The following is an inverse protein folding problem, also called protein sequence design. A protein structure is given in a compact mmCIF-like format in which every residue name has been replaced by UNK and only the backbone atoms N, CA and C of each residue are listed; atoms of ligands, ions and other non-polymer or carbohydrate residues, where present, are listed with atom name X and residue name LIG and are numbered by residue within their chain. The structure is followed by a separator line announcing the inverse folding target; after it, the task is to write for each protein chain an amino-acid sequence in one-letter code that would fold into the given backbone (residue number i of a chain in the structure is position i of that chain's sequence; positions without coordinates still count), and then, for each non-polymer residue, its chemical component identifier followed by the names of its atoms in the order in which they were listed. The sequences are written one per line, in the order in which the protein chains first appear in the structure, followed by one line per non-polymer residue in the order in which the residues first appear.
data_IF_596420514256
#
_entry.id   IF_596420514256
#
_cell.length_a   1.000
_cell.length_b   1.000
_cell.length_c   1.000
_cell.angle_alpha   90.00
_cell.angle_beta   90.00
_cell.angle_gamma   90.00
#
_symmetry.space_group_name_H-M   'P 1'
#
loop_
_entity.id
_entity.type
_entity.pdbx_description
1 polymer ?
#
# COMPACT_ATOMS: atom_id res chain seq x y z
N UNK A 1 -6.58 -18.81 23.38
CA UNK A 1 -5.54 -18.35 23.34
C UNK A 1 -5.33 -18.59 21.43
N UNK A 2 -5.58 -19.75 21.29
CA UNK A 2 -4.97 -19.87 19.94
C UNK A 2 -5.53 -19.30 18.73
N UNK A 3 -6.80 -18.59 18.65
CA UNK A 3 -7.63 -17.93 17.93
C UNK A 3 -7.11 -16.27 17.81
N UNK A 4 -6.93 -15.86 18.81
CA UNK A 4 -6.26 -14.82 18.81
C UNK A 4 -5.37 -14.10 18.11
N UNK A 5 -4.24 -15.41 18.69
CA UNK A 5 -2.87 -15.07 18.10
C UNK A 5 -3.02 -14.98 16.19
N UNK A 6 -3.83 -16.20 15.88
CA UNK A 6 -4.36 -16.13 14.51
C UNK A 6 -4.45 -14.87 13.37
N UNK A 7 -5.62 -13.88 14.50
CA UNK A 7 -6.33 -12.91 13.86
C UNK A 7 -4.74 -11.98 14.00
N UNK A 8 -3.80 -11.78 14.97
CA UNK A 8 -2.95 -10.71 15.20
C UNK A 8 -2.01 -11.09 13.23
N UNK A 9 -2.16 -11.99 13.27
CA UNK A 9 -0.64 -12.41 12.28
C UNK A 9 -1.46 -12.47 11.06
N UNK A 10 -2.96 -12.80 10.99
CA UNK A 10 -3.55 -12.29 9.85
C UNK A 10 -3.37 -10.97 9.45
N UNK A 11 -3.92 -9.99 10.31
CA UNK A 11 -3.35 -8.74 10.16
C UNK A 11 -2.19 -7.95 9.79
N UNK A 12 -0.99 -8.91 10.40
CA UNK A 12 0.19 -8.32 9.95
C UNK A 12 1.03 -8.71 8.54
N UNK A 13 -0.21 -9.70 8.28
CA UNK A 13 0.43 -10.06 6.87
C UNK A 13 -0.72 -9.21 6.14
N UNK A 14 -2.01 -8.86 6.44
CA UNK A 14 -2.48 -8.05 5.31
C UNK A 14 -2.11 -6.59 5.08
N UNK A 15 -1.51 -6.39 6.43
CA UNK A 15 -0.98 -5.25 6.37
C UNK A 15 0.46 -4.94 5.75
N UNK A 16 1.61 -5.98 5.57
CA UNK A 16 2.41 -5.48 4.68
C UNK A 16 2.42 -5.85 3.35
N UNK A 17 1.51 -7.01 2.88
CA UNK A 17 0.73 -7.35 1.75
C UNK A 17 0.36 -5.77 0.74
N UNK A 18 -0.55 -5.58 1.67
CA UNK A 18 -0.76 -3.91 1.28
C UNK A 18 0.24 -2.56 1.18
N UNK A 19 0.91 -2.61 2.11
CA UNK A 19 2.16 -1.64 2.00
C UNK A 19 3.06 -2.07 0.96
N UNK A 20 2.69 -3.33 0.21
CA UNK A 20 3.73 -3.60 -0.49
C UNK A 20 3.16 -3.23 -1.88
N UNK A 21 1.91 -3.30 -1.84
CA UNK A 21 1.13 -3.12 -3.32
C UNK A 21 1.08 -1.80 -3.58
N UNK A 22 0.87 -0.99 -2.75
CA UNK A 22 1.12 0.63 -2.24
C UNK A 22 1.68 0.91 -2.82
N UNK A 23 3.10 0.62 -2.08
CA UNK A 23 4.17 0.93 -2.57
C UNK A 23 4.70 0.82 -4.14
N UNK A 24 3.91 -0.13 -4.95
CA UNK A 24 4.18 -0.41 -6.27
C UNK A 24 3.40 0.15 -6.85
N UNK A 25 2.23 0.67 -6.78
CA UNK A 25 1.23 1.89 -7.11
C UNK A 25 1.68 3.37 -7.50
N UNK A 26 2.15 3.23 -6.11
CA UNK A 26 2.79 4.74 -6.17
C UNK A 26 4.13 5.28 -6.72
N UNK A 27 4.79 3.91 -7.10
CA UNK A 27 6.11 4.42 -8.12
C UNK A 27 5.78 4.47 -9.14
N UNK A 28 4.58 3.19 -10.14
CA UNK A 28 4.13 3.13 -11.09
C UNK A 28 3.70 4.76 -11.58
N UNK A 29 2.76 5.16 -9.99
CA UNK A 29 2.00 6.50 -10.55
C UNK A 29 3.04 7.50 -10.75
N UNK A 30 4.06 7.87 -10.21
CA UNK A 30 5.22 8.70 -10.29
C UNK A 30 5.98 8.69 -11.60
N UNK A 31 6.53 7.08 -11.42
CA UNK A 31 6.70 6.99 -13.29
C UNK A 31 5.81 7.43 -14.28
N UNK A 32 4.44 7.37 -14.36
CA UNK A 32 3.56 7.50 -15.80
C UNK A 32 3.69 8.96 -15.43
N UNK A 33 3.31 9.41 -14.31
CA UNK A 33 3.08 10.70 -14.33
C UNK A 33 4.50 11.84 -14.74
N UNK A 34 5.71 10.98 -14.67
CA UNK A 34 7.17 11.74 -15.08
C UNK A 34 6.85 11.19 -16.32
N UNK A 35 6.62 10.56 -17.35
CA UNK A 35 6.72 10.15 -18.63
C UNK A 35 5.55 10.82 -19.19
N UNK A 36 4.40 11.29 -18.67
CA UNK A 36 3.17 11.93 -19.32
C UNK A 36 4.46 13.78 -19.08
N UNK A 37 4.83 14.15 -18.19
CA UNK A 37 5.41 15.67 -18.04
C UNK A 37 6.15 15.21 -19.03
N UNK A 38 7.43 14.51 -19.13
CA UNK A 38 8.39 14.03 -19.83
C UNK A 38 7.54 14.67 -21.58
N UNK A 39 6.91 14.00 -22.11
CA UNK A 39 6.25 13.73 -23.12
C UNK A 39 5.33 15.14 -23.61
N UNK A 40 4.84 16.00 -23.14
CA UNK A 40 4.32 17.17 -23.21
C UNK A 40 4.70 18.73 -22.87
N UNK A 41 6.24 18.32 -22.05
CA UNK A 41 7.06 19.57 -21.75
C UNK A 41 8.40 19.49 -22.83
N UNK A 42 8.73 18.37 -23.31
CA UNK A 42 10.32 18.20 -23.98
C UNK A 42 11.56 18.18 -23.07
N UNK A 43 10.94 18.40 -21.78
CA UNK A 43 12.22 18.04 -20.62
C UNK A 43 12.66 16.70 -20.59
N UNK A 44 13.96 16.67 -19.94
CA UNK A 44 14.77 15.93 -19.72
C UNK A 44 14.15 14.46 -18.75
N UNK A 45 14.21 13.52 -19.02
CA UNK A 45 13.78 12.46 -18.17
C UNK A 45 14.43 11.69 -16.83
N UNK A 46 14.27 12.65 -15.63
CA UNK A 46 14.79 11.88 -14.70
C UNK A 46 14.23 11.65 -13.47
N UNK A 47 14.69 10.71 -13.42
CA UNK A 47 13.38 9.62 -12.58
C UNK A 47 14.18 9.86 -10.87
N UNK A 48 13.79 10.97 -10.04
CA UNK A 48 14.85 11.15 -9.12
C UNK A 48 14.62 9.56 -8.02
N UNK A 49 15.13 9.36 -7.06
CA UNK A 49 15.08 8.26 -5.60
C UNK A 49 14.50 8.76 -5.16
N UNK A 50 14.16 9.98 -4.88
CA UNK A 50 13.30 11.11 -4.20
C UNK A 50 11.40 10.68 -4.29
N UNK A 51 11.02 10.12 -5.70
CA UNK A 51 9.67 9.72 -6.14
C UNK A 51 9.71 8.35 -4.96
N UNK A 52 11.02 7.67 -4.65
CA UNK A 52 10.87 6.21 -4.34
C UNK A 52 10.75 6.25 -3.00
N UNK A 53 11.75 7.13 -2.15
CA UNK A 53 11.60 7.81 -0.66
C UNK A 53 10.14 7.77 -0.27
N UNK A 54 9.21 8.87 -1.16
CA UNK A 54 8.15 9.34 -0.83
C UNK A 54 7.09 8.41 -0.85
N UNK A 55 7.05 7.48 -1.91
CA UNK A 55 6.23 6.67 -2.31
C UNK A 55 6.39 5.65 -1.06
N UNK A 56 7.30 5.15 -0.56
CA UNK A 56 7.97 4.35 0.68
C UNK A 56 7.14 4.99 1.86
N UNK A 57 7.90 5.92 2.26
CA UNK A 57 6.55 6.76 3.31
C UNK A 57 4.88 6.84 3.27
N UNK A 58 4.97 7.16 1.93
CA UNK A 58 3.68 6.95 1.65
C UNK A 58 2.52 5.21 2.08
N UNK A 59 3.58 4.72 1.05
CA UNK A 59 2.75 3.36 1.65
C UNK A 59 3.25 2.72 3.21
N UNK A 60 3.91 3.34 3.57
CA UNK A 60 4.15 2.73 5.24
C UNK A 60 3.05 3.25 5.92
N UNK A 61 2.31 4.40 6.16
CA UNK A 61 1.63 5.18 6.55
C UNK A 61 0.22 4.67 6.20
N UNK A 62 0.19 4.26 4.67
CA UNK A 62 -1.34 3.74 4.35
C UNK A 62 -1.76 2.17 4.25
N UNK A 63 -0.29 1.78 4.35
CA UNK A 63 -0.67 0.04 4.63
C UNK A 63 -0.82 -0.11 5.62
N UNK A 64 -1.23 -0.06 6.87
CA UNK A 64 -1.76 -0.49 8.16
C UNK A 64 -2.91 -0.21 7.95
N UNK A 65 -3.31 1.28 7.14
CA UNK A 65 -4.83 1.41 7.61
C UNK A 65 -5.83 1.05 6.75
N UNK A 66 -5.00 0.69 5.48
CA UNK A 66 -5.82 -0.88 4.72
C UNK A 66 -6.11 -1.69 5.14
N UNK A 67 -4.88 -2.31 5.67
CA UNK A 67 -4.64 -3.39 6.46
C UNK A 67 -6.01 -3.70 7.63
N UNK A 68 -6.17 -2.75 8.36
CA UNK A 68 -6.73 -2.72 9.31
C UNK A 68 -8.21 -2.43 8.57
N UNK A 69 -8.78 -1.89 7.78
CA UNK A 69 -10.09 -2.17 7.13
C UNK A 69 -10.28 -3.52 6.47
N UNK A 70 -9.75 -4.31 5.71
CA UNK A 70 -9.57 -5.50 5.19
C UNK A 70 -9.81 -6.35 6.36
N UNK A 71 -9.06 -6.15 7.64
CA UNK A 71 -9.66 -7.14 8.75
C UNK A 71 -10.92 -7.01 9.52
N UNK A 72 -11.64 -5.49 9.38
CA UNK A 72 -12.92 -5.20 9.94
C UNK A 72 -13.63 -5.87 8.63
N UNK A 73 -13.45 -5.74 7.49
CA UNK A 73 -14.06 -6.02 6.43
C UNK A 73 -14.97 -7.75 6.27
N UNK A 74 -13.47 -8.23 6.73
CA UNK A 74 -13.57 -9.55 6.37
C UNK A 74 -13.82 -10.27 7.52
N UNK A 75 -13.20 -10.02 9.12
CA UNK A 75 -13.31 -10.76 9.60
C UNK A 75 -14.36 -10.25 10.93
N UNK A 76 -14.98 -8.80 10.95
CA UNK A 76 -16.32 -8.55 11.62
C UNK A 76 -17.29 -9.08 10.84
N UNK A 77 -17.91 -9.04 9.93
CA UNK A 77 -18.76 -10.43 9.84
C UNK A 77 -19.18 -11.36 9.73
N UNK A 78 -17.65 -12.59 9.68
CA UNK A 78 -18.05 -13.84 10.07
C UNK A 78 -17.98 -14.22 11.49
N UNK A 79 -17.61 -13.26 12.43
CA UNK A 79 -18.11 -13.55 13.98
C UNK A 79 -19.64 -13.28 13.94
N UNK A 80 -20.29 -12.44 13.45
CA UNK A 80 -21.48 -11.94 13.50
C UNK A 80 -23.21 -12.96 13.21
N UNK A 81 -22.31 -13.67 12.16
CA UNK A 81 -22.93 -15.28 11.65
C UNK A 81 -22.78 -16.48 12.40
N UNK A 82 -22.15 -16.66 13.40
CA UNK A 82 -21.69 -17.52 14.46
C UNK A 82 -22.80 -17.79 15.60
#
# INVERSE_FOLDING_TARGET
MHQKNKQIILFIVASIMWTFSLFLIFIFGFFVGKCVIWLFMNGEFFFSFEYVKKAFRAAIIAGPILGIGTWIAYYHPFKRRR
#
